data_IF_587072410972
#
_entry.id   IF_587072410972
#
_cell.length_a   1.000
_cell.length_b   1.000
_cell.length_c   1.000
_cell.angle_alpha   90.00
_cell.angle_beta   90.00
_cell.angle_gamma   90.00
#
_symmetry.space_group_name_H-M   'P 1'
#
loop_
_entity.id
_entity.type
_entity.pdbx_description
1 polymer ?
#
# COMPACT_ATOMS: atom_id res chain seq x y z
N UNK A 1 -2.52 -22.29 47.74
CA UNK A 1 -2.81 -23.25 46.24
C UNK A 1 -3.92 -22.82 45.58
N UNK A 2 -5.20 -23.01 46.15
CA UNK A 2 -6.31 -23.04 45.55
C UNK A 2 -6.60 -21.34 45.05
N UNK A 3 -6.35 -20.61 46.02
CA UNK A 3 -6.56 -18.97 45.73
C UNK A 3 -5.49 -18.34 44.95
N UNK A 4 -4.06 -18.98 44.49
CA UNK A 4 -3.14 -18.92 43.89
C UNK A 4 -3.63 -19.01 42.68
N UNK A 5 -4.10 -20.31 42.25
CA UNK A 5 -4.46 -20.76 40.85
C UNK A 5 -5.22 -19.98 40.04
N UNK A 6 -6.50 -19.59 40.81
CA UNK A 6 -7.72 -18.75 41.04
C UNK A 6 -7.46 -17.00 40.53
N UNK A 7 -6.07 -16.46 41.25
CA UNK A 7 -5.76 -15.54 40.72
C UNK A 7 -4.95 -15.37 39.67
N UNK A 8 -3.66 -16.37 39.30
CA UNK A 8 -3.07 -16.75 38.05
C UNK A 8 -4.24 -16.75 37.04
N UNK A 9 -5.19 -17.71 37.02
CA UNK A 9 -6.07 -18.16 35.85
C UNK A 9 -7.11 -16.63 35.58
N UNK A 10 -7.11 -15.55 36.77
CA UNK A 10 -8.23 -14.31 36.30
C UNK A 10 -6.95 -13.36 36.05
N UNK A 11 -5.42 -13.13 35.85
CA UNK A 11 -4.95 -12.68 35.31
C UNK A 11 -4.41 -12.75 33.98
N UNK A 12 -4.54 -14.26 34.05
CA UNK A 12 -4.29 -14.67 32.37
C UNK A 12 -5.38 -14.08 31.52
N UNK A 13 -6.79 -14.64 31.56
CA UNK A 13 -7.73 -14.19 31.34
C UNK A 13 -8.00 -12.69 31.02
N UNK A 14 -7.50 -11.80 31.90
CA UNK A 14 -7.46 -10.10 32.10
C UNK A 14 -6.26 -10.20 30.86
N UNK A 15 -5.62 -10.68 30.40
CA UNK A 15 -4.39 -10.30 29.76
C UNK A 15 -4.79 -10.85 28.52
N UNK A 16 -5.93 -11.78 28.01
CA UNK A 16 -6.45 -12.22 26.62
C UNK A 16 -6.98 -11.33 26.37
N UNK A 17 -7.84 -10.83 27.55
CA UNK A 17 -8.81 -9.63 27.26
C UNK A 17 -8.34 -8.38 26.86
N UNK A 18 -7.17 -7.72 26.87
CA UNK A 18 -6.57 -6.86 27.09
C UNK A 18 -6.12 -6.50 25.62
N UNK A 19 -6.09 -7.84 25.19
CA UNK A 19 -5.31 -8.08 23.70
C UNK A 19 -5.72 -8.00 22.36
N UNK A 20 -7.19 -7.38 22.65
CA UNK A 20 -8.37 -7.27 21.64
C UNK A 20 -8.09 -6.05 20.82
N UNK A 21 -6.85 -5.92 20.24
CA UNK A 21 -7.17 -4.87 19.22
C UNK A 21 -8.39 -4.45 18.32
N UNK A 22 -9.01 -3.46 18.33
CA UNK A 22 -10.25 -3.49 17.29
C UNK A 22 -9.82 -3.34 16.01
N UNK A 23 -10.20 -4.18 15.38
CA UNK A 23 -9.49 -4.10 13.96
C UNK A 23 -9.82 -3.18 13.09
N UNK A 24 -9.58 -1.92 12.11
CA UNK A 24 -10.11 -1.35 11.47
C UNK A 24 -10.89 -1.74 10.70
N UNK A 25 -12.72 -1.09 10.33
CA UNK A 25 -13.30 -1.03 9.16
C UNK A 25 -12.89 -0.83 8.01
N UNK A 26 -12.49 -0.06 7.78
CA UNK A 26 -12.27 1.00 6.58
C UNK A 26 -10.70 1.12 6.67
N UNK A 27 -9.81 0.74 5.42
CA UNK A 27 -7.71 1.48 5.73
C UNK A 27 -8.14 1.94 3.96
N UNK A 28 -7.93 3.19 4.45
CA UNK A 28 -7.76 4.33 3.32
C UNK A 28 -6.12 4.85 2.94
N UNK A 29 -5.38 4.17 2.20
CA UNK A 29 -4.39 4.85 1.18
C UNK A 29 -4.29 5.68 0.48
N UNK A 30 -3.47 7.02 0.60
CA UNK A 30 -3.12 7.88 -0.36
C UNK A 30 -2.24 8.40 -0.58
N UNK A 31 -2.07 8.11 -1.74
CA UNK A 31 -0.47 8.20 -2.11
C UNK A 31 -0.50 9.35 -3.13
N UNK A 32 0.39 10.36 -2.76
CA UNK A 32 0.75 11.84 -3.76
C UNK A 32 2.21 12.08 -4.23
N UNK A 33 2.12 10.99 -5.73
CA UNK A 33 3.05 10.98 -6.38
C UNK A 33 4.21 12.39 -6.89
N UNK A 34 4.95 12.38 -6.94
CA UNK A 34 5.83 13.13 -7.01
C UNK A 34 5.85 14.74 -6.05
N UNK A 35 5.14 14.37 -5.02
CA UNK A 35 4.86 15.07 -3.70
C UNK A 35 6.02 15.35 -3.47
N UNK A 36 6.77 16.57 -3.05
CA UNK A 36 8.30 16.87 -2.17
C UNK A 36 7.29 17.04 -0.95
N UNK A 37 8.24 16.52 0.10
CA UNK A 37 7.96 15.99 1.78
C UNK A 37 7.99 17.68 2.21
N UNK A 38 8.81 18.59 1.68
CA UNK A 38 9.02 20.08 2.80
C UNK A 38 7.50 20.76 1.90
N UNK A 39 6.57 20.48 0.73
CA UNK A 39 5.69 21.01 0.80
C UNK A 39 4.54 20.65 1.64
N UNK A 40 4.27 20.10 2.71
CA UNK A 40 3.89 19.73 3.77
C UNK A 40 3.85 21.13 4.79
N UNK A 41 4.84 21.46 4.48
CA UNK A 41 5.56 22.82 6.06
C UNK A 41 5.83 23.63 5.03
N UNK A 42 6.24 23.85 4.16
CA UNK A 42 6.25 24.77 2.85
C UNK A 42 4.91 25.53 2.68
N UNK A 43 3.84 24.59 2.66
CA UNK A 43 2.69 25.23 2.14
C UNK A 43 1.03 25.27 3.69
N UNK A 44 2.27 24.90 4.55
CA UNK A 44 0.86 24.69 5.76
C UNK A 44 -0.23 25.59 6.10
N UNK A 45 0.25 26.82 6.12
CA UNK A 45 -0.82 28.12 6.34
C UNK A 45 -1.50 28.20 4.98
N UNK A 46 -1.56 27.92 4.28
CA UNK A 46 -2.22 27.44 3.28
C UNK A 46 -3.53 26.50 3.29
N UNK A 47 -2.84 25.72 3.93
CA UNK A 47 -3.78 24.30 4.35
C UNK A 47 -5.22 24.30 5.02
N UNK A 48 -6.30 24.05 4.35
CA UNK A 48 -7.83 24.05 5.55
C UNK A 48 -7.08 23.40 6.70
N UNK A 49 -8.08 23.95 7.86
CA UNK A 49 -8.15 22.68 9.19
C UNK A 49 -8.27 21.25 9.18
N UNK A 50 -8.72 20.93 8.08
CA UNK A 50 -8.71 19.60 8.00
C UNK A 50 -7.89 18.36 7.11
N UNK A 51 -7.81 17.53 6.58
CA UNK A 51 -6.78 17.56 5.50
C UNK A 51 -5.80 16.97 6.11
N UNK A 52 -4.52 17.99 5.55
CA UNK A 52 -2.79 17.86 5.57
C UNK A 52 -2.77 18.28 6.98
N UNK A 53 -3.25 19.66 7.63
CA UNK A 53 -3.05 20.11 9.22
C UNK A 53 -3.58 19.04 10.12
N UNK A 54 -4.42 18.67 9.51
CA UNK A 54 -4.92 17.43 10.40
C UNK A 54 -4.12 16.26 10.69
N UNK A 55 -3.54 15.83 9.26
CA UNK A 55 -2.65 14.25 9.34
C UNK A 55 -1.21 14.59 10.34
N UNK A 56 -1.53 16.33 10.06
CA UNK A 56 0.42 16.42 10.62
C UNK A 56 0.35 16.76 11.75
N UNK A 57 -1.14 17.02 12.49
CA UNK A 57 -0.93 17.41 13.95
C UNK A 57 -1.49 16.63 14.56
N UNK A 58 -2.55 15.21 14.45
CA UNK A 58 -3.16 14.72 14.70
C UNK A 58 -2.17 13.07 14.66
N UNK A 59 -2.04 12.97 13.72
CA UNK A 59 -0.93 11.49 13.30
C UNK A 59 0.16 11.07 13.03
N UNK A 60 0.99 10.30 12.82
CA UNK A 60 2.02 10.41 12.75
C UNK A 60 3.01 10.43 11.64
N UNK A 61 3.87 11.22 11.78
CA UNK A 61 5.07 11.26 10.45
C UNK A 61 6.20 10.48 10.73
N UNK A 62 6.82 10.17 9.62
CA UNK A 62 8.02 9.38 9.55
C UNK A 62 8.80 10.11 8.31
N UNK A 63 9.10 11.16 9.34
CA UNK A 63 10.32 12.00 8.79
C UNK A 63 11.60 11.90 8.45
N UNK A 64 12.47 10.57 8.35
CA UNK A 64 13.54 10.31 8.06
C UNK A 64 13.20 9.05 7.28
N UNK A 65 12.28 8.72 6.55
CA UNK A 65 11.89 7.66 5.62
C UNK A 65 12.61 7.90 4.67
N UNK A 66 13.59 7.03 4.21
CA UNK A 66 14.66 7.22 3.26
C UNK A 66 14.33 6.06 2.33
N UNK A 67 14.23 6.58 0.67
CA UNK A 67 14.00 5.43 -0.45
C UNK A 67 15.26 4.90 -1.08
N UNK A 68 15.72 3.87 -0.65
CA UNK A 68 17.28 3.09 -0.81
C UNK A 68 17.46 2.44 -2.32
N UNK A 69 16.58 2.54 -3.04
CA UNK A 69 16.17 2.30 -4.49
C UNK A 69 16.63 3.20 -5.71
N UNK A 70 16.96 3.06 -7.01
CA UNK A 70 16.54 4.33 -8.06
C UNK A 70 16.42 3.02 -9.20
N UNK A 71 15.43 3.58 -10.06
CA UNK A 71 15.08 4.60 -10.02
C UNK A 71 13.65 5.25 -9.30
N UNK A 72 13.44 6.03 -8.81
CA UNK A 72 11.88 6.34 -8.12
C UNK A 72 11.67 6.83 -9.35
N UNK A 73 10.83 5.67 -9.76
CA UNK A 73 9.78 6.37 -10.82
C UNK A 73 8.10 5.55 -10.15
N UNK A 74 7.14 6.61 -10.75
CA UNK A 74 5.97 5.58 -10.38
C UNK A 74 5.54 4.42 -9.79
N UNK A 75 5.65 3.83 -10.94
CA UNK A 75 5.20 1.90 -10.87
C UNK A 75 6.23 1.45 -9.88
N UNK A 76 7.54 1.62 -9.78
CA UNK A 76 8.81 1.33 -8.41
C UNK A 76 8.13 1.74 -7.32
N UNK A 77 7.65 3.17 -7.19
CA UNK A 77 7.47 3.87 -5.94
C UNK A 77 6.03 2.95 -5.53
N UNK A 78 5.00 2.65 -6.46
CA UNK A 78 4.24 2.38 -5.75
C UNK A 78 4.37 1.01 -5.21
N UNK A 79 4.86 -0.24 -6.22
CA UNK A 79 5.06 -1.01 -5.91
C UNK A 79 5.85 -1.55 -4.89
N UNK A 80 6.57 -0.90 -4.46
CA UNK A 80 7.30 -0.65 -3.48
C UNK A 80 6.88 -0.28 -2.16
N UNK A 81 5.71 0.45 -2.11
CA UNK A 81 5.32 0.98 -0.83
C UNK A 81 4.18 0.03 -0.32
N UNK A 82 3.54 -0.43 -1.20
CA UNK A 82 2.37 -1.71 -1.04
C UNK A 82 2.96 -3.16 -0.85
N UNK A 83 4.19 -3.32 -1.31
CA UNK A 83 4.93 -4.46 -1.34
C UNK A 83 5.69 -4.34 0.70
N UNK A 84 6.11 -3.21 0.26
CA UNK A 84 7.12 -3.14 1.49
C UNK A 84 8.26 -3.61 1.13
N UNK A 85 8.27 -3.97 -0.22
CA UNK A 85 10.12 -4.39 -0.59
C UNK A 85 10.94 -3.73 -1.38
N UNK A 86 11.36 -3.53 -1.79
CA UNK A 86 12.89 -3.10 -3.06
C UNK A 86 12.53 -3.47 -4.35
N UNK A 87 13.11 -2.85 -5.68
CA UNK A 87 12.41 -3.17 -6.70
C UNK A 87 13.09 -5.11 -6.89
N UNK A 88 14.16 -5.17 -6.57
CA UNK A 88 15.06 -6.75 -6.79
C UNK A 88 14.15 -7.62 -6.15
N UNK A 89 13.47 -7.17 -5.25
CA UNK A 89 12.18 -8.28 -4.74
C UNK A 89 11.08 -8.42 -4.94
N UNK A 90 10.84 -7.16 -5.32
CA UNK A 90 8.93 -6.95 -6.29
C UNK A 90 9.06 -7.39 -7.81
N UNK A 91 10.52 -7.14 -8.35
CA UNK A 91 10.26 -7.25 -9.62
C UNK A 91 9.99 -5.77 -10.57
N UNK A 92 9.30 -5.06 -10.46
CA UNK A 92 9.02 -4.06 -10.99
C UNK A 92 10.24 -2.86 -10.89
N UNK A 93 11.10 -2.72 -12.02
CA UNK A 93 12.32 -2.58 -11.74
C UNK A 93 12.17 -0.94 -12.48
N UNK A 94 11.11 -0.69 -13.01
CA UNK A 94 11.06 0.99 -13.82
C UNK A 94 9.31 0.79 -14.19
N UNK A 95 8.77 2.05 -15.08
CA UNK A 95 7.59 2.29 -15.24
C UNK A 95 7.69 1.17 -16.97
N UNK A 96 8.96 1.06 -17.66
CA UNK A 96 9.34 0.27 -18.80
C UNK A 96 10.24 -0.35 -18.52
N UNK A 97 11.15 -1.61 -18.17
CA UNK A 97 11.97 -2.35 -18.22
C UNK A 97 12.49 -3.66 -19.12
N UNK A 98 13.47 -3.76 -19.61
CA UNK A 98 13.98 -4.61 -19.96
C UNK A 98 13.92 -6.06 -19.79
N UNK A 99 12.91 -7.24 -19.96
CA UNK A 99 12.39 -8.50 -19.57
C UNK A 99 12.24 -9.81 -20.52
N UNK A 100 12.66 -10.74 -20.49
CA UNK A 100 12.89 -11.98 -21.75
C UNK A 100 12.75 -11.42 -23.12
N UNK A 101 13.97 -10.53 -22.86
CA UNK A 101 14.68 -10.19 -24.71
C UNK A 101 13.52 -8.87 -25.25
N UNK A 102 12.70 -7.98 -24.41
CA UNK A 102 11.74 -6.95 -24.83
C UNK A 102 11.76 -6.29 -23.96
N UNK A 103 11.12 -5.37 -24.31
CA UNK A 103 10.84 -4.07 -23.32
C UNK A 103 9.70 -4.17 -23.11
N UNK A 104 9.14 -4.41 -21.83
CA UNK A 104 7.95 -4.42 -21.26
C UNK A 104 7.36 -3.49 -20.57
N UNK A 105 6.31 -2.88 -20.33
CA UNK A 105 5.51 -1.88 -19.70
C UNK A 105 5.51 -2.17 -18.35
N UNK A 106 5.60 -1.66 -17.19
CA UNK A 106 5.26 -2.57 -15.85
C UNK A 106 3.40 -3.18 -15.50
N UNK A 107 2.59 -2.86 -16.31
CA UNK A 107 1.37 -3.01 -15.97
C UNK A 107 1.02 -3.67 -17.83
N UNK A 108 1.73 -3.96 -18.58
CA UNK A 108 1.17 -5.04 -19.45
C UNK A 108 0.49 -5.93 -19.51
N UNK A 109 -0.60 -6.32 -19.77
CA UNK A 109 -1.39 -7.94 -19.81
C UNK A 109 -1.38 -8.09 -21.07
N UNK A 110 -1.40 -9.14 -22.18
CA UNK A 110 -2.53 -9.22 -23.02
C UNK A 110 -3.56 -9.98 -23.28
N UNK A 111 -3.24 -10.93 -21.63
CA UNK A 111 -4.66 -11.12 -21.52
C UNK A 111 -5.72 -10.75 -20.63
N UNK A 112 -5.31 -9.58 -20.82
CA UNK A 112 -6.25 -8.31 -19.78
C UNK A 112 -7.25 -8.11 -21.19
N UNK A 113 -8.55 -7.17 -20.58
CA UNK A 113 -9.42 -6.50 -21.62
C UNK A 113 -10.08 -5.08 -20.79
N UNK A 114 -9.74 -4.01 -21.66
CA UNK A 114 -10.60 -3.15 -21.40
C UNK A 114 -12.31 -3.33 -21.11
N UNK A 115 -12.59 -3.06 -19.77
CA UNK A 115 -14.00 -2.99 -19.35
C UNK A 115 -15.00 -1.94 -19.77
N UNK A 116 -15.69 -2.38 -20.71
CA UNK A 116 -16.75 -0.88 -21.07
C UNK A 116 -16.50 -0.48 -22.24
N UNK A 117 -15.19 -0.83 -22.91
CA UNK A 117 -14.67 -0.11 -24.17
C UNK A 117 -13.86 -1.13 -25.08
N UNK A 118 -13.58 -0.78 -26.52
CA UNK A 118 -12.61 -1.64 -27.02
C UNK A 118 -11.11 -1.25 -27.37
N UNK A 119 -10.96 -0.09 -26.40
CA UNK A 119 -9.77 0.34 -26.48
C UNK A 119 -8.85 -0.60 -25.38
N UNK A 120 -7.92 -0.38 -26.12
CA UNK A 120 -6.36 -1.59 -25.60
C UNK A 120 -5.53 -0.90 -24.13
N UNK A 121 -6.28 0.18 -23.77
CA UNK A 121 -5.70 0.83 -22.93
C UNK A 121 -5.54 0.05 -21.42
N UNK A 122 -6.80 -0.61 -21.03
CA UNK A 122 -7.28 -1.43 -20.16
C UNK A 122 -6.50 -2.69 -19.79
N UNK A 123 -5.94 -3.01 -21.26
CA UNK A 123 -5.01 -4.31 -21.07
C UNK A 123 -4.06 -4.54 -20.00
N UNK A 124 -4.26 -4.17 -18.81
CA UNK A 124 -3.22 -4.22 -17.87
C UNK A 124 -3.67 -4.87 -16.49
N UNK A 125 -2.98 -5.52 -16.19
CA UNK A 125 -2.60 -6.15 -14.80
C UNK A 125 -1.29 -5.97 -14.16
N UNK A 126 -1.42 -6.46 -12.60
CA UNK A 126 -0.54 -6.67 -11.35
C UNK A 126 0.69 -8.07 -12.31
N UNK A 127 0.22 -8.82 -12.77
CA UNK A 127 1.05 -9.91 -13.54
C UNK A 127 2.75 -9.85 -13.35
N UNK A 128 3.31 -8.51 -13.98
CA UNK A 128 4.76 -8.45 -13.31
C UNK A 128 5.41 -8.07 -12.43
N UNK A 129 4.37 -8.22 -11.22
CA UNK A 129 5.21 -8.35 -9.48
C UNK A 129 5.29 -9.39 -9.35
N UNK A 130 6.40 -9.70 -8.33
CA UNK A 130 6.50 -11.18 -8.25
C UNK A 130 6.44 -10.93 -6.49
N UNK A 131 5.92 -10.10 -6.09
CA UNK A 131 5.64 -10.02 -4.52
C UNK A 131 4.16 -9.46 -4.29
N UNK A 132 3.43 -10.17 -3.02
CA UNK A 132 2.00 -9.67 -2.50
C UNK A 132 2.25 -8.26 -1.90
N UNK A 133 0.91 -7.62 -2.58
CA UNK A 133 0.67 -6.42 -1.62
C UNK A 133 -0.08 -6.40 -0.08
N UNK A 134 0.35 -5.62 0.66
CA UNK A 134 -0.65 -5.01 1.42
C UNK A 134 -2.55 -5.56 1.62
N UNK A 135 -2.75 -5.80 0.27
CA UNK A 135 -4.39 -5.47 -0.16
C UNK A 135 -4.52 -6.75 -0.09
N UNK A 136 -3.25 -7.64 -0.77
CA UNK A 136 -3.45 -9.26 -1.00
C UNK A 136 -3.68 -9.80 0.19
N UNK A 137 -2.29 -9.37 1.15
CA UNK A 137 -2.85 -9.96 2.57
C UNK A 137 -3.76 -9.80 3.49
N UNK A 138 -4.22 -8.52 3.32
CA UNK A 138 -5.76 -7.97 4.20
C UNK A 138 -6.73 -9.35 3.35
N UNK A 139 -6.80 -9.49 2.07
CA UNK A 139 -7.69 -10.56 1.33
C UNK A 139 -7.73 -11.92 2.01
N UNK A 140 -6.54 -12.13 2.05
CA UNK A 140 -5.82 -13.86 2.73
C UNK A 140 -6.15 -13.46 4.01
N UNK A 141 -6.09 -12.41 4.86
CA UNK A 141 -5.79 -12.43 6.80
C UNK A 141 -7.69 -12.48 6.66
N UNK A 142 -8.94 -12.11 5.75
CA UNK A 142 -9.89 -12.07 6.15
C UNK A 142 -10.68 -13.43 5.39
N UNK A 143 -9.88 -14.36 4.56
CA UNK A 143 -10.94 -15.53 3.87
C UNK A 143 -11.55 -14.48 3.17
N UNK A 144 -10.59 -13.43 2.03
CA UNK A 144 -11.41 -13.45 1.18
C UNK A 144 -12.37 -12.24 1.14
N UNK A 145 -12.95 -12.02 2.55
CA UNK A 145 -14.17 -10.91 2.43
C UNK A 145 -14.03 -9.65 2.39
N UNK A 146 -12.36 -9.16 3.01
CA UNK A 146 -12.25 -8.10 2.53
C UNK A 146 -12.26 -7.35 1.02
N UNK A 147 -12.70 -6.19 0.53
CA UNK A 147 -12.52 -5.99 -0.78
C UNK A 147 -11.13 -4.69 -0.77
N UNK A 148 -10.62 -4.85 -1.85
CA UNK A 148 -9.52 -4.03 -2.15
C UNK A 148 -9.80 -3.07 -3.77
N UNK A 149 -9.55 -2.01 -3.49
CA UNK A 149 -9.74 -1.01 -4.82
C UNK A 149 -9.17 0.08 -5.01
N UNK A 150 -8.25 0.38 -5.94
CA UNK A 150 -7.29 1.41 -6.32
C UNK A 150 -7.59 2.53 -7.91
N UNK A 151 -7.62 3.73 -7.58
CA UNK A 151 -8.37 4.33 -7.85
C UNK A 151 -7.22 5.45 -8.08
N UNK A 152 -6.84 5.56 -9.57
CA UNK A 152 -5.65 6.39 -10.23
C UNK A 152 -5.92 7.30 -11.33
N UNK A 153 -5.02 8.20 -11.77
CA UNK A 153 -4.86 8.79 -13.27
C UNK A 153 -4.17 7.84 -13.67
N UNK A 154 -3.40 7.44 -13.59
CA UNK A 154 -2.52 6.65 -14.18
C UNK A 154 -2.53 4.71 -13.48
N UNK A 155 -2.72 4.34 -14.42
CA UNK A 155 -3.11 2.69 -14.68
C UNK A 155 -2.06 2.16 -13.51
N UNK A 156 -0.51 2.14 -13.46
CA UNK A 156 0.38 1.49 -12.51
C UNK A 156 -0.07 2.22 -11.09
N UNK A 157 -0.65 3.67 -10.61
CA UNK A 157 -0.70 3.56 -9.25
C UNK A 157 -1.79 3.13 -9.08
N UNK A 158 -3.04 2.58 -9.33
CA UNK A 158 -4.23 1.79 -8.96
C UNK A 158 -3.62 0.05 -9.51
N UNK A 159 -3.06 -0.30 -10.32
CA UNK A 159 -2.97 -1.86 -10.40
C UNK A 159 -2.14 -2.34 -9.40
N UNK A 160 -0.77 -1.34 -9.37
CA UNK A 160 0.44 -2.56 -8.19
C UNK A 160 0.38 -1.93 -7.18
N UNK A 161 -0.54 -1.35 -6.46
CA UNK A 161 -1.12 -1.10 -5.06
C UNK A 161 -2.52 -2.59 -4.37
#
# INVERSE_FOLDING_TARGET
MKKIILSVLMCCVAMIAAAHVERPKLVVGIVIDQMRWDYLYYYYDKYGEGGMKRLINEGFSCENQMINYLPTVTGVGHASLYTGAGPATHGIACNTFYKDGKFVYCCDDENEQTVGSKSKVGAMSPRNMMSTTIGDMLRQATNFKAKVYGVALKDRAAILP
#
